data_IF_982485890402
#
_entry.id   IF_982485890402
#
_cell.length_a   1.000
_cell.length_b   1.000
_cell.length_c   1.000
_cell.angle_alpha   90.00
_cell.angle_beta   90.00
_cell.angle_gamma   90.00
#
_symmetry.space_group_name_H-M   'P 1'
#
loop_
_entity.id
_entity.type
_entity.pdbx_description
1 polymer ?
#
# COMPACT_ATOMS: atom_id res chain seq x y z
N UNK A 1 -47.13 13.30 -20.18
CA UNK A 1 -47.13 14.91 -20.65
C UNK A 1 -45.52 14.90 -19.38
N UNK A 2 -44.71 15.57 -20.47
CA UNK A 2 -44.04 16.63 -20.54
C UNK A 2 -43.29 17.51 -18.89
N UNK A 3 -42.17 17.42 -18.69
CA UNK A 3 -41.03 17.77 -19.46
C UNK A 3 -39.51 17.43 -19.34
N UNK A 4 -38.39 17.10 -19.67
CA UNK A 4 -37.73 17.51 -20.33
C UNK A 4 -36.90 19.17 -20.09
N UNK A 5 -35.65 19.18 -19.86
CA UNK A 5 -34.37 20.27 -20.22
C UNK A 5 -33.92 20.31 -19.10
N UNK A 6 -32.55 20.76 -18.62
CA UNK A 6 -31.51 20.94 -19.90
C UNK A 6 -30.24 20.95 -19.36
N UNK A 7 -29.18 20.52 -20.71
CA UNK A 7 -27.67 20.32 -20.05
C UNK A 7 -27.51 22.04 -20.36
N UNK A 8 -26.36 22.30 -19.88
CA UNK A 8 -25.50 23.35 -20.52
C UNK A 8 -23.90 22.70 -20.47
N UNK A 9 -23.48 22.86 -21.69
CA UNK A 9 -22.33 22.80 -21.88
C UNK A 9 -21.55 24.07 -21.95
N UNK A 10 -20.06 24.51 -21.28
CA UNK A 10 -20.11 25.78 -21.69
C UNK A 10 -18.33 25.75 -22.42
N UNK A 11 -18.14 25.86 -23.51
CA UNK A 11 -16.93 25.35 -24.29
C UNK A 11 -16.42 26.73 -23.43
N UNK A 12 -15.20 27.30 -23.86
CA UNK A 12 -14.49 28.42 -23.38
C UNK A 12 -12.72 28.22 -24.82
N UNK A 13 -12.38 28.86 -25.44
CA UNK A 13 -11.94 28.44 -26.31
C UNK A 13 -10.36 29.62 -25.94
N UNK A 14 -9.58 28.93 -26.23
CA UNK A 14 -7.44 29.89 -26.22
C UNK A 14 -8.01 31.08 -26.55
N UNK A 15 -7.08 31.73 -26.48
CA UNK A 15 -6.36 33.10 -26.93
C UNK A 15 -4.95 33.25 -26.05
N UNK A 16 -4.05 32.66 -27.70
CA UNK A 16 -2.50 32.97 -26.95
C UNK A 16 -2.26 34.77 -27.84
N UNK A 17 -1.81 35.80 -27.06
CA UNK A 17 -0.67 36.76 -27.72
C UNK A 17 0.44 36.76 -26.83
N UNK A 18 1.67 36.37 -27.60
CA UNK A 18 2.62 36.96 -27.68
C UNK A 18 2.73 38.81 -27.83
N UNK A 19 3.50 39.10 -26.93
CA UNK A 19 3.97 40.74 -27.02
C UNK A 19 5.64 40.77 -26.43
N UNK A 20 6.71 40.72 -27.53
CA UNK A 20 8.14 41.50 -27.69
C UNK A 20 7.85 42.80 -27.11
N UNK A 21 8.22 43.11 -26.92
CA UNK A 21 9.06 44.68 -26.86
C UNK A 21 10.12 45.31 -26.07
N UNK A 22 11.43 45.44 -26.89
CA UNK A 22 12.71 45.96 -26.01
C UNK A 22 12.13 47.50 -26.22
N UNK A 23 12.81 48.20 -24.99
CA UNK A 23 12.77 49.65 -24.59
C UNK A 23 14.14 50.07 -23.88
N UNK A 24 15.00 50.33 -24.09
CA UNK A 24 16.09 51.16 -23.40
C UNK A 24 15.92 52.76 -23.02
N UNK A 25 16.13 53.69 -21.88
CA UNK A 25 15.70 54.72 -21.80
C UNK A 25 16.38 54.85 -20.09
N UNK A 26 17.77 55.66 -20.16
CA UNK A 26 18.21 56.11 -19.21
C UNK A 26 17.44 57.66 -18.50
N UNK A 27 17.34 57.44 -17.52
CA UNK A 27 18.07 58.59 -16.81
C UNK A 27 17.07 58.90 -14.74
N UNK A 28 18.10 59.06 -14.22
CA UNK A 28 18.71 59.20 -12.84
C UNK A 28 17.89 59.77 -11.84
N UNK A 29 18.25 59.62 -10.61
CA UNK A 29 17.80 60.71 -9.52
C UNK A 29 18.08 59.60 -8.43
N UNK A 30 18.89 59.86 -7.88
CA UNK A 30 19.27 60.39 -6.16
C UNK A 30 18.68 60.24 -5.00
N UNK A 31 18.02 58.90 -4.32
CA UNK A 31 17.73 59.14 -2.73
C UNK A 31 17.86 57.82 -2.47
N UNK A 32 18.43 58.08 -0.84
CA UNK A 32 19.14 57.25 -0.09
C UNK A 32 18.57 55.94 0.28
N UNK A 33 18.81 54.56 -0.02
CA UNK A 33 18.77 53.06 0.25
C UNK A 33 18.73 53.07 1.72
N UNK A 34 17.40 52.53 2.11
CA UNK A 34 17.31 52.21 3.83
C UNK A 34 18.07 50.95 3.64
N UNK A 35 19.23 50.20 4.24
CA UNK A 35 20.37 49.60 4.15
C UNK A 35 18.83 48.31 5.09
N UNK A 36 18.25 47.44 4.71
CA UNK A 36 17.77 46.01 5.34
C UNK A 36 18.67 44.82 4.72
N UNK A 37 19.56 45.31 5.38
CA UNK A 37 20.43 44.00 5.51
C UNK A 37 19.75 42.45 5.96
N UNK A 38 19.62 42.29 4.85
CA UNK A 38 18.65 41.03 4.73
C UNK A 38 19.58 40.04 3.56
N UNK A 39 20.73 39.16 4.93
CA UNK A 39 21.75 38.15 4.13
C UNK A 39 20.36 37.67 3.09
N UNK A 40 20.99 37.55 1.47
CA UNK A 40 20.67 36.91 0.57
C UNK A 40 21.26 35.39 0.92
N UNK A 41 20.74 34.49 2.29
CA UNK A 41 21.35 33.24 2.00
C UNK A 41 21.04 32.27 0.66
N UNK A 42 22.16 32.14 0.24
CA UNK A 42 21.91 30.72 -1.01
C UNK A 42 21.13 30.42 -0.81
N UNK A 43 19.70 29.94 -1.31
CA UNK A 43 18.56 28.70 -1.16
C UNK A 43 18.89 27.87 -2.12
N UNK A 44 18.96 26.39 -1.22
CA UNK A 44 19.12 25.18 -1.76
C UNK A 44 17.36 24.61 -2.15
N UNK A 45 17.58 24.23 -3.70
CA UNK A 45 15.64 23.56 -4.13
C UNK A 45 16.09 22.23 -3.96
N UNK A 46 15.10 21.60 -3.24
CA UNK A 46 14.79 20.07 -3.06
C UNK A 46 13.61 19.86 -3.72
N UNK A 47 13.82 18.77 -4.45
CA UNK A 47 12.48 18.24 -5.40
C UNK A 47 12.54 17.12 -4.70
N UNK A 48 10.61 17.32 -4.45
CA UNK A 48 10.30 15.68 -3.83
C UNK A 48 9.29 15.41 -4.67
N UNK A 49 9.12 14.32 -4.89
CA UNK A 49 8.00 13.44 -5.51
C UNK A 49 6.72 12.75 -4.89
N UNK A 50 5.59 12.64 -5.27
CA UNK A 50 4.79 12.27 -4.13
C UNK A 50 4.00 11.10 -5.33
N UNK A 51 3.22 10.15 -5.22
CA UNK A 51 2.36 9.63 -5.75
C UNK A 51 1.31 10.16 -7.10
N UNK A 52 1.19 9.99 -7.55
CA UNK A 52 0.31 10.72 -9.06
C UNK A 52 -1.28 10.61 -8.33
N UNK A 53 -1.50 10.90 -7.29
CA UNK A 53 -2.72 10.96 -7.03
C UNK A 53 -2.76 12.36 -5.17
N UNK A 54 -3.67 12.78 -5.69
CA UNK A 54 -4.22 14.11 -5.27
C UNK A 54 -3.84 14.25 -3.71
N UNK A 55 -4.82 13.55 -3.04
CA UNK A 55 -4.43 13.54 -1.87
C UNK A 55 -3.16 13.30 -1.21
N UNK A 56 -2.33 12.37 -1.46
CA UNK A 56 -0.93 12.49 -1.22
C UNK A 56 -0.56 13.92 -1.93
N UNK A 57 -0.31 14.20 -3.30
CA UNK A 57 0.30 15.54 -3.34
C UNK A 57 -0.11 16.90 -2.37
N UNK A 58 -1.30 17.35 -2.10
CA UNK A 58 -2.31 18.25 -1.26
C UNK A 58 -1.13 18.38 0.72
N UNK A 59 -1.36 16.63 0.51
CA UNK A 59 -0.59 16.09 2.07
C UNK A 59 1.16 16.93 2.32
N UNK A 60 1.41 16.34 1.19
CA UNK A 60 2.68 16.72 0.72
C UNK A 60 3.40 18.23 0.74
N UNK A 61 2.46 18.77 0.01
CA UNK A 61 2.51 20.28 -0.54
C UNK A 61 2.20 20.94 0.94
N UNK A 62 1.19 20.83 1.73
CA UNK A 62 1.65 20.97 3.13
C UNK A 62 2.03 21.44 4.09
N UNK A 63 2.95 20.15 4.01
CA UNK A 63 4.41 20.04 5.02
C UNK A 63 5.17 20.39 4.30
N UNK A 64 5.60 20.80 3.24
CA UNK A 64 6.76 21.56 2.57
C UNK A 64 6.16 23.10 2.81
N UNK A 65 5.14 23.41 2.72
CA UNK A 65 4.74 24.72 2.85
C UNK A 65 5.35 25.20 4.34
N UNK A 66 4.56 24.52 5.27
CA UNK A 66 5.30 24.91 6.92
C UNK A 66 6.20 24.57 6.83
N UNK A 67 7.29 23.78 6.09
CA UNK A 67 8.82 23.97 6.81
C UNK A 67 9.57 24.90 6.14
N UNK A 68 8.99 25.51 4.58
CA UNK A 68 9.62 26.45 3.59
C UNK A 68 9.04 27.51 4.70
N UNK A 69 7.85 27.89 5.02
CA UNK A 69 7.78 28.96 6.28
C UNK A 69 8.35 28.92 7.39
N UNK A 70 9.17 27.91 7.90
CA UNK A 70 9.91 27.69 9.43
C UNK A 70 11.04 28.38 9.07
N UNK A 71 11.35 28.23 7.35
CA UNK A 71 12.61 28.83 7.51
C UNK A 71 14.30 27.83 7.54
N UNK A 72 14.24 26.89 7.73
CA UNK A 72 15.36 26.09 7.99
C UNK A 72 15.93 25.96 7.07
N UNK A 73 17.57 25.73 8.03
CA UNK A 73 18.38 25.67 7.24
C UNK A 73 19.94 24.75 7.32
N UNK A 74 20.49 24.57 6.89
CA UNK A 74 21.42 23.44 6.45
C UNK A 74 22.84 23.78 6.19
N UNK A 75 23.55 24.07 6.82
CA UNK A 75 25.28 24.95 7.05
C UNK A 75 25.02 26.27 6.25
N UNK A 76 24.01 27.01 7.12
CA UNK A 76 23.68 28.26 6.45
C UNK A 76 22.73 28.72 5.18
N UNK A 77 22.77 27.69 4.55
CA UNK A 77 21.50 27.85 3.21
C UNK A 77 20.62 27.78 3.59
N UNK A 78 19.55 28.29 2.99
CA UNK A 78 17.98 28.44 3.44
C UNK A 78 17.19 26.84 2.28
N UNK A 79 16.26 25.90 3.16
CA UNK A 79 16.06 24.76 2.18
C UNK A 79 14.77 25.19 2.05
N UNK A 80 14.34 24.96 0.43
CA UNK A 80 13.15 25.32 0.04
C UNK A 80 12.63 23.89 -0.52
N UNK A 81 11.79 23.00 -0.26
CA UNK A 81 11.16 22.09 -0.85
C UNK A 81 9.96 22.29 -1.71
N UNK A 82 9.79 21.58 -2.78
CA UNK A 82 9.25 21.36 -4.51
C UNK A 82 8.40 19.85 -4.28
N UNK A 83 7.17 20.32 -4.08
CA UNK A 83 6.54 19.07 -4.27
C UNK A 83 5.94 18.50 -5.66
N UNK A 84 5.72 17.62 -6.03
CA UNK A 84 5.71 17.77 -7.71
C UNK A 84 4.82 15.72 -7.41
N UNK A 85 4.03 15.79 -8.68
CA UNK A 85 3.62 14.42 -8.97
C UNK A 85 4.40 13.64 -9.56
N UNK A 86 4.81 12.29 -9.20
CA UNK A 86 5.68 11.52 -9.91
C UNK A 86 4.65 11.09 -11.44
N UNK A 87 5.64 11.20 -12.53
CA UNK A 87 4.84 10.51 -13.73
C UNK A 87 4.44 8.94 -13.37
N UNK A 88 3.29 8.66 -14.03
CA UNK A 88 2.32 7.55 -14.13
C UNK A 88 2.31 6.79 -15.29
N UNK A 89 2.82 7.62 -16.52
CA UNK A 89 2.87 6.46 -17.72
C UNK A 89 4.34 6.04 -17.99
N UNK A 90 4.31 4.76 -17.98
CA UNK A 90 3.79 3.59 -18.36
C UNK A 90 3.52 3.10 -16.71
N UNK A 91 4.07 3.47 -15.76
CA UNK A 91 4.20 3.29 -14.51
C UNK A 91 5.22 4.45 -14.04
N UNK A 92 4.63 4.61 -12.65
CA UNK A 92 5.39 5.28 -11.52
C UNK A 92 6.81 4.52 -11.48
N UNK A 93 7.51 4.15 -11.37
CA UNK A 93 8.17 2.60 -11.39
C UNK A 93 9.22 3.42 -12.60
N UNK A 94 8.64 2.88 -14.02
CA UNK A 94 9.15 3.41 -15.28
C UNK A 94 9.50 4.85 -15.25
N UNK A 95 8.91 5.70 -14.40
CA UNK A 95 9.44 7.35 -14.83
C UNK A 95 10.36 7.49 -13.83
N UNK A 96 10.37 6.86 -12.59
CA UNK A 96 11.55 7.07 -11.79
C UNK A 96 12.83 6.54 -12.50
N UNK A 97 12.75 5.11 -13.09
CA UNK A 97 14.37 4.82 -14.09
C UNK A 97 14.50 5.56 -14.80
N UNK A 98 13.23 6.04 -15.51
CA UNK A 98 13.49 6.95 -17.01
C UNK A 98 14.24 8.56 -16.23
N UNK A 99 13.78 8.79 -15.02
CA UNK A 99 14.19 10.08 -14.36
C UNK A 99 15.97 9.80 -14.11
N UNK A 100 16.04 8.79 -13.27
CA UNK A 100 17.56 8.54 -12.91
C UNK A 100 18.33 8.42 -14.05
N UNK A 101 17.68 7.93 -15.58
CA UNK A 101 18.81 7.41 -16.35
C UNK A 101 18.61 9.17 -17.14
N UNK A 102 18.09 9.91 -17.14
CA UNK A 102 18.31 11.68 -17.92
C UNK A 102 18.97 12.47 -16.52
N UNK A 103 19.19 12.17 -15.16
CA UNK A 103 19.48 12.98 -14.33
C UNK A 103 18.48 14.27 -14.10
N UNK A 104 17.11 13.74 -13.90
CA UNK A 104 15.58 14.41 -13.68
C UNK A 104 15.13 13.89 -12.47
N UNK A 105 15.92 13.09 -11.83
CA UNK A 105 15.11 12.28 -10.60
C UNK A 105 15.63 13.20 -9.35
N UNK A 106 14.23 13.67 -8.48
CA UNK A 106 14.20 14.16 -7.43
C UNK A 106 15.09 13.86 -6.02
N UNK A 107 15.24 14.49 -5.30
CA UNK A 107 16.38 14.31 -3.87
C UNK A 107 15.81 12.52 -3.57
N UNK A 108 14.23 13.02 -2.88
CA UNK A 108 13.47 12.02 -2.33
C UNK A 108 12.10 11.68 -3.18
N UNK A 109 11.60 10.71 -3.14
CA UNK A 109 10.34 10.41 -3.55
C UNK A 109 9.32 9.59 -2.20
N UNK A 110 8.36 10.01 -2.40
CA UNK A 110 7.20 8.89 -1.57
C UNK A 110 6.90 7.60 -2.74
N UNK A 111 5.77 7.15 -2.31
CA UNK A 111 4.97 5.82 -2.69
C UNK A 111 6.08 4.36 -3.53
N UNK A 112 7.22 4.53 -2.62
CA UNK A 112 8.06 3.42 -3.25
C UNK A 112 8.15 2.19 -2.07
N UNK A 113 7.43 0.94 -2.77
CA UNK A 113 7.48 -0.36 -2.13
C UNK A 113 8.81 -1.06 -2.38
N UNK A 114 8.74 -2.04 -1.02
CA UNK A 114 9.99 -2.66 -0.89
C UNK A 114 11.00 -3.36 -2.01
N UNK A 115 9.93 -3.91 -2.75
CA UNK A 115 10.65 -4.45 -4.50
C UNK A 115 11.12 -3.74 -5.55
N UNK A 116 10.54 -2.23 -5.24
CA UNK A 116 11.37 -1.32 -6.47
C UNK A 116 12.64 -0.66 -5.76
N UNK A 117 12.39 -0.64 -4.69
CA UNK A 117 13.81 0.03 -3.63
C UNK A 117 14.67 -1.03 -3.64
N UNK A 118 14.23 -2.21 -3.96
CA UNK A 118 15.53 -3.30 -4.30
C UNK A 118 15.82 -3.26 -5.30
N UNK A 119 15.06 -3.28 -6.29
CA UNK A 119 15.91 -2.59 -7.85
C UNK A 119 16.57 -1.71 -8.01
N UNK A 120 16.40 -0.61 -6.94
CA UNK A 120 17.29 0.73 -6.40
C UNK A 120 18.32 0.66 -6.12
N UNK A 121 18.08 -0.38 -5.27
CA UNK A 121 19.32 -0.57 -4.12
C UNK A 121 20.59 -2.02 -4.81
N UNK A 122 20.13 -2.38 -5.87
CA UNK A 122 20.91 -3.23 -6.31
C UNK A 122 21.62 -2.66 -7.83
N UNK A 123 21.04 -1.13 -8.15
CA UNK A 123 21.73 -0.34 -9.23
C UNK A 123 22.50 0.30 -8.49
N UNK A 124 22.25 0.56 -7.22
CA UNK A 124 23.00 1.60 -6.72
C UNK A 124 22.09 3.18 -6.32
N UNK A 125 21.01 3.14 -7.10
CA UNK A 125 20.23 3.70 -7.14
C UNK A 125 19.60 5.09 -5.99
N UNK A 126 19.94 4.48 -4.84
CA UNK A 126 19.59 4.61 -3.39
C UNK A 126 20.50 4.74 -2.06
N UNK A 127 20.28 5.85 -1.51
CA UNK A 127 20.91 5.84 -0.19
C UNK A 127 20.35 4.47 0.89
N UNK A 128 21.79 4.13 1.41
CA UNK A 128 21.24 3.23 2.91
C UNK A 128 21.34 3.65 4.04
N UNK A 129 19.96 3.75 4.74
CA UNK A 129 19.72 4.71 5.77
C UNK A 129 19.91 3.88 6.82
N UNK A 130 20.37 2.25 6.76
CA UNK A 130 20.84 1.70 8.09
C UNK A 130 21.74 2.12 9.38
N UNK A 131 22.65 2.99 8.95
CA UNK A 131 23.98 3.63 9.93
C UNK A 131 23.42 5.28 10.24
N UNK A 132 22.12 5.88 9.88
CA UNK A 132 22.05 7.42 9.89
C UNK A 132 21.11 7.17 11.21
N UNK A 133 21.36 7.80 12.28
CA UNK A 133 21.16 8.66 13.22
C UNK A 133 19.76 9.17 13.34
N UNK A 134 19.52 9.78 11.92
CA UNK A 134 18.46 10.16 12.21
C UNK A 134 16.79 9.70 11.73
N UNK A 135 17.55 8.45 10.95
CA UNK A 135 16.43 7.38 10.20
C UNK A 135 16.15 6.65 12.01
N UNK A 136 17.11 6.49 12.55
CA UNK A 136 17.14 5.67 14.23
C UNK A 136 16.04 6.48 15.14
N UNK A 137 16.32 7.79 14.64
CA UNK A 137 15.09 8.74 15.63
C UNK A 137 13.57 8.94 15.51
N UNK A 138 13.76 9.13 13.92
CA UNK A 138 12.49 8.79 13.02
C UNK A 138 11.66 7.46 13.16
N UNK A 139 12.23 6.12 13.68
CA UNK A 139 11.61 4.90 13.97
C UNK A 139 11.23 4.95 15.21
N UNK A 140 11.46 5.37 16.24
CA UNK A 140 11.68 5.81 17.77
C UNK A 140 10.22 6.52 17.45
N UNK A 141 10.39 7.46 17.22
CA UNK A 141 9.66 8.66 17.31
C UNK A 141 7.79 8.10 16.61
N UNK A 142 7.87 7.19 15.90
CA UNK A 142 6.81 6.71 15.00
C UNK A 142 6.49 5.06 15.81
N UNK A 143 7.27 4.53 16.62
CA UNK A 143 6.84 3.45 17.40
C UNK A 143 7.03 2.09 16.02
N UNK A 144 8.00 2.41 15.41
CA UNK A 144 8.23 1.48 14.37
C UNK A 144 9.41 -0.35 14.50
N UNK A 145 10.05 0.17 15.79
CA UNK A 145 10.92 -0.36 15.94
C UNK A 145 10.32 -2.10 15.72
N UNK A 146 9.17 -2.50 15.92
CA UNK A 146 9.24 -4.15 15.39
C UNK A 146 8.78 -4.75 14.27
N UNK A 147 8.15 -3.28 13.68
CA UNK A 147 7.69 -3.22 12.17
C UNK A 147 8.89 -3.43 10.61
N UNK A 148 9.97 -2.42 11.25
CA UNK A 148 10.95 -2.12 10.72
C UNK A 148 12.03 -2.94 9.88
N UNK A 149 12.02 -4.00 10.80
CA UNK A 149 12.68 -5.25 10.08
C UNK A 149 12.01 -6.29 8.41
N UNK A 150 10.73 -5.80 8.78
CA UNK A 150 10.56 -6.56 7.84
C UNK A 150 10.73 -5.89 6.07
N UNK A 151 11.03 -4.33 6.30
CA UNK A 151 11.73 -3.80 5.45
C UNK A 151 12.75 -3.87 5.00
N UNK A 152 13.87 -4.45 5.37
CA UNK A 152 15.06 -4.95 5.25
C UNK A 152 15.13 -5.54 3.91
N UNK A 153 16.23 -5.11 3.40
CA UNK A 153 16.64 -5.44 1.97
C UNK A 153 18.02 -5.98 2.44
N UNK A 154 17.94 -7.29 1.59
CA UNK A 154 19.58 -7.89 2.76
C UNK A 154 20.23 -7.47 3.89
N UNK A 155 19.38 -7.33 4.46
CA UNK A 155 19.71 -6.72 5.82
C UNK A 155 19.95 -4.99 6.18
N UNK A 156 19.53 -4.21 5.03
CA UNK A 156 19.47 -3.15 4.88
C UNK A 156 18.29 -2.46 4.88
N UNK A 157 18.44 -1.36 5.21
CA UNK A 157 17.09 -0.25 5.07
C UNK A 157 17.52 0.53 4.16
N UNK A 158 16.54 0.68 2.74
CA UNK A 158 16.37 1.90 1.84
C UNK A 158 14.85 2.03 2.10
N UNK A 159 14.10 2.09 2.80
CA UNK A 159 12.97 2.80 2.69
C UNK A 159 12.30 3.06 4.60
N UNK A 160 11.93 4.60 3.99
CA UNK A 160 11.52 4.84 5.52
C UNK A 160 9.82 4.89 5.23
N UNK A 161 9.64 3.50 5.76
CA UNK A 161 8.08 3.33 5.47
C UNK A 161 6.97 4.97 5.80
N UNK A 162 6.19 4.91 5.30
CA UNK A 162 4.83 6.31 5.27
C UNK A 162 3.99 5.59 5.71
N UNK A 163 3.24 4.80 5.27
CA UNK A 163 2.03 4.05 4.87
C UNK A 163 1.91 2.35 4.60
N UNK A 164 0.55 1.85 5.52
CA UNK A 164 0.80 0.56 5.61
C UNK A 164 -1.04 0.12 4.78
N UNK A 165 -1.45 -0.64 3.92
CA UNK A 165 -3.02 -1.15 3.26
C UNK A 165 -2.64 -2.62 3.88
N UNK A 166 -2.99 -3.11 5.46
CA UNK A 166 -3.26 -4.93 5.27
C UNK A 166 -4.11 -4.93 4.48
N UNK A 167 -3.89 -6.39 3.78
CA UNK A 167 -4.45 -7.30 3.39
C UNK A 167 -5.20 -8.07 4.00
N UNK A 168 -6.47 -7.80 4.11
CA UNK A 168 -6.92 -8.78 5.33
C UNK A 168 -8.46 -8.99 5.11
N UNK A 169 -9.10 -10.45 5.69
CA UNK A 169 -10.33 -11.18 5.29
C UNK A 169 -11.64 -10.07 5.97
N UNK A 170 -12.10 -9.73 5.04
CA UNK A 170 -13.55 -9.24 5.08
C UNK A 170 -14.66 -10.10 5.03
N UNK A 171 -15.92 -10.09 6.03
CA UNK A 171 -16.52 -11.45 6.27
C UNK A 171 -18.06 -10.48 5.75
N UNK A 172 -18.64 -11.03 5.58
CA UNK A 172 -20.37 -10.58 5.31
C UNK A 172 -20.62 -11.23 7.12
N UNK A 173 -21.12 -10.11 7.29
CA UNK A 173 -21.81 -10.19 9.48
C UNK A 173 -22.64 -11.00 8.98
N UNK A 174 -23.57 -10.52 8.11
CA UNK A 174 -25.59 -10.88 8.17
C UNK A 174 -24.80 -12.70 7.72
N UNK A 175 -24.41 -12.60 7.05
CA UNK A 175 -24.12 -13.84 6.43
C UNK A 175 -23.53 -15.17 7.44
N UNK A 176 -22.28 -14.35 7.78
CA UNK A 176 -21.89 -15.11 9.55
C UNK A 176 -22.96 -15.33 10.50
N UNK A 177 -23.58 -14.62 10.77
CA UNK A 177 -24.59 -14.50 11.93
C UNK A 177 -25.36 -15.85 11.72
N UNK A 178 -26.17 -15.57 10.15
CA UNK A 178 -26.96 -16.82 9.46
C UNK A 178 -26.56 -17.92 9.31
N UNK A 179 -25.46 -18.24 9.56
CA UNK A 179 -24.62 -19.58 9.54
C UNK A 179 -24.22 -19.72 11.11
N UNK A 180 -24.43 -19.25 12.04
CA UNK A 180 -24.33 -19.46 13.60
C UNK A 180 -23.42 -18.52 14.11
N UNK A 181 -22.55 -17.71 13.56
CA UNK A 181 -21.15 -17.20 13.61
C UNK A 181 -21.46 -15.87 14.28
N UNK A 182 -20.65 -15.38 15.38
CA UNK A 182 -20.64 -14.14 15.79
C UNK A 182 -19.77 -13.01 16.00
N UNK A 183 -18.42 -13.90 15.10
CA UNK A 183 -16.91 -13.43 14.58
C UNK A 183 -16.41 -13.96 13.65
N UNK A 184 -15.45 -13.46 12.88
CA UNK A 184 -14.97 -14.12 12.19
C UNK A 184 -13.79 -15.22 12.45
N UNK A 185 -13.90 -16.65 11.73
CA UNK A 185 -12.85 -17.06 12.19
C UNK A 185 -10.81 -16.99 12.15
N UNK A 186 -10.37 -17.40 12.90
CA UNK A 186 -8.95 -16.84 13.26
C UNK A 186 -7.85 -17.63 12.85
N UNK A 187 -8.61 -19.52 12.82
CA UNK A 187 -7.45 -20.42 13.35
C UNK A 187 -7.91 -21.56 11.84
N UNK A 188 -7.42 -22.26 10.75
CA UNK A 188 -7.52 -23.31 9.73
C UNK A 188 -8.81 -23.66 10.18
N UNK A 189 -8.90 -24.21 11.31
CA UNK A 189 -10.09 -25.28 11.86
C UNK A 189 -11.64 -24.16 12.18
N UNK A 190 -11.81 -23.39 12.37
CA UNK A 190 -12.68 -22.41 12.34
C UNK A 190 -12.84 -21.87 11.37
N UNK A 191 -12.03 -21.84 9.95
CA UNK A 191 -11.93 -21.32 8.62
C UNK A 191 -13.02 -22.52 8.23
N UNK A 192 -12.39 -23.68 8.27
CA UNK A 192 -13.04 -24.89 7.35
C UNK A 192 -14.37 -25.01 8.25
N UNK A 193 -14.39 -24.90 9.47
CA UNK A 193 -15.50 -25.17 10.18
C UNK A 193 -17.07 -23.52 9.48
N UNK A 194 -16.75 -22.82 9.31
CA UNK A 194 -17.39 -21.82 8.36
C UNK A 194 -17.88 -22.15 6.98
N UNK A 195 -16.70 -22.48 6.39
CA UNK A 195 -16.78 -22.93 4.80
C UNK A 195 -17.50 -24.29 4.96
N UNK A 196 -17.35 -25.23 5.12
CA UNK A 196 -18.51 -26.57 5.46
C UNK A 196 -20.03 -25.93 6.17
N UNK A 197 -20.09 -25.22 6.90
CA UNK A 197 -21.21 -24.54 7.10
C UNK A 197 -22.09 -23.86 6.03
N UNK A 198 -20.83 -23.20 5.40
CA UNK A 198 -22.00 -22.44 4.06
C UNK A 198 -22.20 -23.46 3.16
N UNK A 199 -21.38 -24.38 2.83
CA UNK A 199 -21.75 -25.75 1.63
C UNK A 199 -22.93 -26.46 2.15
N UNK A 200 -23.38 -26.35 3.27
CA UNK A 200 -24.00 -27.39 3.78
C UNK A 200 -25.67 -26.17 3.97
N UNK A 201 -25.21 -25.11 3.63
CA UNK A 201 -26.74 -24.07 4.07
C UNK A 201 -26.51 -23.12 2.77
N UNK A 202 -25.98 -23.36 2.00
CA UNK A 202 -25.71 -22.50 0.54
C UNK A 202 -27.11 -22.44 -0.32
N UNK A 203 -27.71 -23.81 -0.43
CA UNK A 203 -29.15 -23.97 -1.14
C UNK A 203 -30.64 -23.61 -0.26
N UNK A 204 -30.03 -23.12 1.06
CA UNK A 204 -31.31 -23.17 1.89
C UNK A 204 -30.91 -21.81 2.83
N UNK A 205 -30.03 -21.89 4.05
CA UNK A 205 -30.52 -20.18 4.47
C UNK A 205 -29.58 -18.96 3.84
N UNK A 206 -28.57 -19.69 3.24
CA UNK A 206 -27.53 -18.54 2.49
C UNK A 206 -28.53 -18.09 1.55
N UNK A 207 -29.00 -18.83 0.76
CA UNK A 207 -29.75 -18.41 -0.59
C UNK A 207 -31.10 -17.68 -0.38
N UNK A 208 -31.16 -17.32 0.98
CA UNK A 208 -32.91 -17.23 1.29
C UNK A 208 -32.33 -15.46 1.78
N UNK A 209 -31.10 -15.55 1.88
CA UNK A 209 -30.47 -14.11 2.45
C UNK A 209 -29.56 -13.03 1.07
N UNK A 210 -29.47 -14.11 -0.23
CA UNK A 210 -29.14 -13.68 -1.10
C UNK A 210 -27.24 -13.65 -1.34
N UNK A 211 -26.90 -14.27 -0.15
CA UNK A 211 -25.77 -14.94 -0.40
C UNK A 211 -25.16 -16.56 -0.82
N UNK A 212 -24.92 -16.21 -2.56
CA UNK A 212 -24.83 -17.53 -3.13
C UNK A 212 -23.57 -17.80 -3.21
N UNK A 213 -22.28 -17.18 -3.24
CA UNK A 213 -21.01 -17.34 -3.23
C UNK A 213 -20.34 -17.22 -1.72
N UNK A 214 -19.26 -17.91 -1.53
CA UNK A 214 -18.64 -18.26 -0.04
C UNK A 214 -17.20 -17.20 -0.70
N UNK A 215 -16.39 -17.14 -1.80
CA UNK A 215 -15.40 -16.12 -1.58
C UNK A 215 -15.54 -15.42 -3.16
N UNK A 216 -15.60 -14.03 -3.02
CA UNK A 216 -15.08 -13.28 -4.19
C UNK A 216 -13.81 -12.93 -4.86
N UNK A 217 -13.55 -13.49 -6.01
CA UNK A 217 -12.30 -12.85 -6.40
C UNK A 217 -12.45 -12.40 -8.03
N UNK A 218 -11.92 -11.46 -8.41
CA UNK A 218 -12.21 -10.76 -9.58
C UNK A 218 -11.41 -11.20 -11.03
N UNK A 219 -10.47 -11.74 -10.65
CA UNK A 219 -10.19 -12.70 -11.68
C UNK A 219 -9.23 -13.49 -12.18
N UNK A 220 -9.11 -14.39 -12.94
CA UNK A 220 -8.30 -15.63 -12.78
C UNK A 220 -7.15 -15.81 -13.69
N UNK A 221 -7.23 -14.53 -14.76
CA UNK A 221 -6.73 -14.90 -16.05
C UNK A 221 -5.90 -13.85 -16.89
N UNK A 222 -5.39 -12.57 -15.56
CA UNK A 222 -4.51 -11.12 -16.29
C UNK A 222 -3.23 -11.18 -14.59
N UNK A 223 -2.44 -12.38 -15.39
CA UNK A 223 -0.93 -12.56 -14.17
C UNK A 223 -0.20 -11.12 -14.51
N UNK A 224 -0.47 -10.38 -15.32
CA UNK A 224 0.71 -9.14 -15.23
C UNK A 224 -0.25 -7.67 -14.53
N UNK A 225 -1.48 -7.88 -13.86
CA UNK A 225 -1.97 -6.78 -13.36
C UNK A 225 -2.20 -7.36 -11.58
N UNK A 226 -2.06 -6.25 -10.76
CA UNK A 226 -1.77 -6.77 -8.96
C UNK A 226 -3.63 -7.01 -8.82
N UNK A 227 -4.63 -7.09 -9.57
CA UNK A 227 -5.79 -7.01 -9.32
C UNK A 227 -5.86 -8.30 -9.33
N UNK A 228 -5.06 -9.15 -9.93
CA UNK A 228 -5.38 -10.75 -10.25
C UNK A 228 -4.87 -11.53 -9.13
N UNK A 229 -4.73 -10.60 -8.39
CA UNK A 229 -4.76 -10.94 -6.71
C UNK A 229 -4.13 -12.61 -6.19
N UNK A 230 -2.49 -12.30 -6.46
CA UNK A 230 -1.74 -13.38 -6.35
C UNK A 230 -1.41 -12.70 -4.97
N UNK A 231 -1.77 -12.08 -3.80
CA UNK A 231 -2.26 -11.96 -3.03
C UNK A 231 -3.00 -12.41 -1.94
N UNK A 232 -4.19 -13.21 -2.76
CA UNK A 232 -5.25 -14.05 -2.15
C UNK A 232 -4.37 -15.47 -1.39
N UNK A 233 -3.14 -15.66 -2.19
CA UNK A 233 -2.14 -16.92 -1.28
C UNK A 233 -1.32 -16.37 -0.85
N UNK A 234 -0.77 -15.03 -1.07
CA UNK A 234 0.68 -14.90 -0.38
C UNK A 234 0.23 -14.51 1.00
N UNK A 235 -0.44 -13.15 1.45
CA UNK A 235 -1.43 -13.24 2.61
C UNK A 235 -1.54 -14.50 3.51
N UNK A 236 -2.09 -15.63 3.16
CA UNK A 236 -2.15 -17.21 3.84
C UNK A 236 -1.13 -17.59 3.99
N UNK A 237 -0.03 -17.52 3.21
CA UNK A 237 1.22 -18.36 3.43
C UNK A 237 2.06 -17.31 4.53
N UNK A 238 1.60 -15.90 4.49
CA UNK A 238 2.49 -15.55 5.40
C UNK A 238 2.09 -15.44 6.87
N UNK A 239 0.99 -15.83 7.06
CA UNK A 239 -0.07 -16.38 8.05
C UNK A 239 0.50 -17.91 8.68
N UNK A 240 0.17 -18.51 7.71
CA UNK A 240 0.48 -20.23 7.82
C UNK A 240 2.06 -20.29 8.05
N UNK A 241 2.64 -19.59 7.99
CA UNK A 241 4.26 -19.71 7.97
C UNK A 241 4.75 -19.35 9.06
N UNK A 242 3.86 -18.35 9.57
CA UNK A 242 4.86 -17.29 10.64
C UNK A 242 5.51 -16.35 10.22
N UNK A 243 5.38 -15.83 9.25
CA UNK A 243 5.72 -14.10 8.25
C UNK A 243 7.76 -15.09 7.58
N UNK A 244 7.15 -16.42 6.94
CA UNK A 244 8.52 -16.82 6.33
C UNK A 244 8.69 -16.11 5.15
N UNK A 245 10.09 -15.67 4.28
CA UNK A 245 9.85 -15.07 2.90
C UNK A 245 10.48 -16.09 2.01
N UNK A 246 9.62 -15.59 0.91
CA UNK A 246 9.93 -16.28 -0.56
C UNK A 246 11.01 -15.85 -1.01
N UNK A 247 11.75 -15.06 -0.77
CA UNK A 247 13.29 -14.59 -1.27
C UNK A 247 14.29 -14.21 -0.21
N UNK A 248 15.41 -14.50 -0.51
CA UNK A 248 16.35 -14.63 0.38
C UNK A 248 17.85 -13.89 -0.65
N UNK A 249 18.26 -12.65 -0.79
CA UNK A 249 19.06 -12.55 -1.77
C UNK A 249 18.76 -13.46 -3.47
N UNK A 250 19.38 -14.31 -3.88
CA UNK A 250 19.21 -14.56 -5.03
C UNK A 250 18.82 -15.85 -5.17
N UNK A 251 18.42 -16.56 -3.95
CA UNK A 251 17.70 -17.65 -3.32
C UNK A 251 15.52 -18.04 -2.91
N UNK A 252 15.58 -18.65 -3.66
CA UNK A 252 13.69 -19.01 -3.11
C UNK A 252 13.65 -19.69 -2.39
N UNK A 253 13.49 -19.08 -1.04
CA UNK A 253 13.23 -20.41 0.24
C UNK A 253 12.14 -20.14 0.40
N UNK A 254 10.77 -20.02 -0.48
CA UNK A 254 9.66 -20.86 -0.15
C UNK A 254 9.58 -22.01 0.62
N UNK A 255 8.42 -21.71 1.71
CA UNK A 255 8.27 -22.50 2.59
C UNK A 255 6.72 -23.94 1.59
N UNK A 256 7.46 -24.94 0.86
CA UNK A 256 7.07 -25.57 0.30
C UNK A 256 5.75 -25.94 1.03
N UNK A 257 5.61 -26.58 1.98
CA UNK A 257 4.41 -26.75 2.83
C UNK A 257 3.39 -25.89 3.50
N UNK A 258 3.87 -24.99 3.46
CA UNK A 258 3.06 -23.72 3.95
C UNK A 258 2.43 -22.77 2.39
N UNK A 259 3.31 -23.17 1.50
CA UNK A 259 2.58 -23.08 0.42
C UNK A 259 1.61 -23.56 0.14
N UNK A 260 1.92 -24.94 0.07
CA UNK A 260 0.52 -26.00 0.08
C UNK A 260 -0.32 -25.92 1.00
N UNK A 261 -0.34 -25.57 2.14
CA UNK A 261 -1.54 -25.13 2.89
C UNK A 261 -2.25 -23.65 2.94
N UNK A 262 -1.78 -22.66 2.32
CA UNK A 262 -2.08 -21.55 1.40
C UNK A 262 -2.85 -21.96 0.69
N UNK A 263 -2.25 -22.49 -0.43
CA UNK A 263 -3.62 -23.15 -1.71
C UNK A 263 -4.72 -23.84 -1.21
N UNK A 264 -4.21 -24.96 -0.47
CA UNK A 264 -5.80 -25.35 -0.02
C UNK A 264 -6.79 -24.62 1.03
N UNK A 265 -6.45 -23.59 1.98
CA UNK A 265 -6.97 -23.07 2.40
C UNK A 265 -8.31 -22.33 1.64
N UNK A 266 -7.41 -21.54 0.36
CA UNK A 266 -8.12 -20.68 -0.65
C UNK A 266 -9.00 -22.04 -1.16
N UNK A 267 -7.93 -23.08 -1.51
CA UNK A 267 -9.29 -24.44 -2.26
C UNK A 267 -10.45 -24.70 -1.73
N UNK A 268 -10.25 -24.50 0.20
CA UNK A 268 -11.98 -25.32 0.80
C UNK A 268 -13.10 -24.71 -0.08
N UNK A 269 -13.08 -22.91 -0.49
CA UNK A 269 -13.84 -21.91 -1.46
C UNK A 269 -14.84 -23.32 -2.55
N UNK A 270 -13.88 -24.33 -2.92
CA UNK A 270 -14.55 -24.78 -3.87
C UNK A 270 -15.44 -24.09 -5.16
N UNK A 271 -16.45 -24.90 -5.74
CA UNK A 271 -17.40 -24.02 -7.10
C UNK A 271 -18.13 -23.37 -6.51
N UNK A 272 -17.90 -22.55 -5.43
CA UNK A 272 -18.61 -21.42 -4.52
C UNK A 272 -18.18 -20.27 -5.03
N UNK A 273 -16.57 -19.94 -5.43
CA UNK A 273 -16.25 -19.19 -5.49
C UNK A 273 -16.65 -18.15 -6.40
N UNK A 274 -16.91 -16.61 -6.75
CA UNK A 274 -17.84 -15.59 -7.56
C UNK A 274 -16.50 -15.29 -8.35
N UNK A 275 -16.36 -15.55 -9.61
CA UNK A 275 -15.21 -14.68 -9.97
C UNK A 275 -15.86 -13.54 -11.48
N UNK A 276 -15.68 -12.74 -11.32
CA UNK A 276 -15.70 -11.70 -12.57
C UNK A 276 -15.38 -9.86 -12.39
N UNK A 277 -15.77 -9.59 -13.49
CA UNK A 277 -15.38 -7.73 -13.44
C UNK A 277 -16.60 -7.75 -12.17
N UNK A 278 -16.69 -7.37 -11.10
CA UNK A 278 -17.44 -6.81 -9.72
C UNK A 278 -16.94 -5.71 -9.60
N UNK A 279 -17.31 -4.54 -9.48
CA UNK A 279 -16.72 -3.40 -8.81
C UNK A 279 -16.79 -2.78 -7.67
N UNK A 280 -17.45 -3.26 -7.16
CA UNK A 280 -18.23 -2.93 -5.57
C UNK A 280 -18.86 -3.97 -4.94
N UNK A 281 -18.85 -5.41 -5.22
CA UNK A 281 -19.79 -6.26 -4.61
C UNK A 281 -20.33 -5.80 -2.61
N UNK A 282 -19.76 -5.33 -2.12
CA UNK A 282 -20.11 -4.85 -0.76
C UNK A 282 -20.90 -3.58 -0.77
N UNK A 283 -20.83 -2.67 -1.81
CA UNK A 283 -21.54 -1.50 -2.28
C UNK A 283 -23.02 -2.05 -2.67
N UNK A 284 -23.91 -3.15 -3.04
CA UNK A 284 -24.85 -3.66 -2.73
C UNK A 284 -25.13 -3.93 -1.74
N UNK A 285 -26.95 -3.92 -1.64
CA UNK A 285 -27.71 -3.37 -0.37
C UNK A 285 -27.44 -5.05 0.50
N UNK A 286 -27.59 -5.85 -0.03
CA UNK A 286 -27.08 -7.55 -0.01
C UNK A 286 -26.12 -8.28 -0.97
N UNK A 287 -24.74 -7.99 -0.52
CA UNK A 287 -23.33 -8.70 -0.82
C UNK A 287 -23.92 -10.17 -0.80
N UNK A 288 -23.55 -10.70 -2.19
CA UNK A 288 -23.93 -12.28 -2.55
C UNK A 288 -22.85 -12.71 -2.04
N UNK A 289 -21.51 -12.25 -1.19
CA UNK A 289 -20.41 -13.47 -1.12
C UNK A 289 -20.05 -13.11 0.51
N UNK A 290 -19.85 -14.38 1.30
CA UNK A 290 -19.47 -14.37 2.47
C UNK A 290 -18.44 -13.88 2.57
N UNK A 291 -17.21 -14.02 1.80
CA UNK A 291 -15.51 -13.10 2.42
C UNK A 291 -14.94 -12.54 1.11
N UNK A 292 -14.16 -12.16 1.62
CA UNK A 292 -13.44 -11.66 0.34
C UNK A 292 -12.13 -10.98 1.02
N UNK A 293 -10.42 -11.37 0.39
CA UNK A 293 -9.76 -10.43 0.83
C UNK A 293 -9.84 -8.79 0.07
N UNK A 294 -9.62 -7.97 1.28
CA UNK A 294 -9.61 -6.54 1.07
C UNK A 294 -8.87 -5.67 1.82
N UNK A 295 -8.48 -4.21 1.57
CA UNK A 295 -7.64 -3.36 1.87
C UNK A 295 -8.67 -2.23 3.19
N UNK A 296 -8.17 -1.13 3.24
CA UNK A 296 -8.80 0.01 3.71
C UNK A 296 -9.40 1.04 2.54
N UNK A 297 -8.19 0.90 1.41
CA UNK A 297 -9.25 2.45 0.44
C UNK A 297 -10.53 2.06 -0.16
N UNK A 298 -11.61 1.20 0.40
CA UNK A 298 -12.79 0.84 0.28
C UNK A 298 -13.65 1.31 1.30
N UNK A 299 -13.07 1.98 2.51
CA UNK A 299 -14.06 2.03 3.75
C UNK A 299 -14.97 3.42 3.29
N UNK A 300 -14.54 4.37 2.54
CA UNK A 300 -15.12 5.58 2.08
C UNK A 300 -16.62 5.04 1.22
N UNK A 301 -15.81 4.67 0.41
CA UNK A 301 -17.11 3.91 -0.28
C UNK A 301 -18.35 2.97 0.16
N UNK A 302 -17.97 2.12 1.25
CA UNK A 302 -18.87 1.82 2.01
C UNK A 302 -19.72 2.73 3.06
N UNK A 303 -18.81 3.65 3.58
CA UNK A 303 -19.62 4.80 4.28
C UNK A 303 -20.82 5.29 3.34
N UNK A 304 -20.20 5.59 2.55
CA UNK A 304 -21.24 6.95 0.85
C UNK A 304 -21.99 5.66 0.69
N UNK A 305 -22.12 4.15 0.48
CA UNK A 305 -23.57 3.37 0.80
C UNK A 305 -23.90 3.09 2.23
N UNK A 306 -24.21 3.74 3.00
CA UNK A 306 -24.50 3.81 4.01
C UNK A 306 -24.44 2.26 4.89
N UNK A 307 -22.98 1.42 4.66
CA UNK A 307 -22.90 0.06 4.92
C UNK A 307 -22.15 0.63 6.79
N UNK A 308 -22.35 -0.21 7.49
CA UNK A 308 -22.20 -0.35 9.12
C UNK A 308 -21.26 -1.53 9.04
N UNK A 309 -19.83 -1.04 9.98
CA UNK A 309 -19.30 -1.62 10.56
C UNK A 309 -19.35 -2.24 11.35
N UNK A 310 -19.30 -3.92 11.37
CA UNK A 310 -20.04 -4.97 12.88
C UNK A 310 -21.57 -5.53 12.53
N UNK A 311 -22.46 -4.72 11.90
CA UNK A 311 -23.53 -5.15 11.79
C UNK A 311 -23.48 -5.60 9.90
N UNK A 312 -23.01 -5.01 9.27
CA UNK A 312 -22.89 -5.33 7.32
C UNK A 312 -21.82 -5.92 7.18
N UNK A 313 -20.66 -5.56 7.39
CA UNK A 313 -19.45 -5.84 7.25
C UNK A 313 -18.26 -6.06 8.26
N UNK A 314 -17.75 -6.80 8.82
CA UNK A 314 -16.66 -7.13 9.37
C UNK A 314 -15.06 -7.06 9.06
N UNK A 315 -13.80 -6.92 9.30
CA UNK A 315 -12.51 -7.60 9.24
C UNK A 315 -12.18 -8.59 10.39
N UNK A 316 -11.69 -9.69 9.30
CA UNK A 316 -10.96 -10.77 10.35
C UNK A 316 -9.73 -10.54 10.09
N UNK A 317 -8.53 -11.21 11.28
CA UNK A 317 -7.14 -10.95 10.81
C UNK A 317 -7.14 -12.28 10.18
N UNK A 318 -5.51 -12.44 9.78
CA UNK A 318 -4.96 -13.09 8.77
C UNK A 318 -5.05 -14.58 9.36
N UNK A 319 -5.94 -15.80 8.59
CA UNK A 319 -6.19 -17.28 9.01
C UNK A 319 -4.51 -17.76 9.80
N UNK A 320 -4.38 -18.39 10.99
CA UNK A 320 -3.73 -18.80 11.14
C UNK A 320 -3.75 -20.22 11.68
N UNK A 321 -2.78 -20.99 12.20
CA UNK A 321 -2.78 -22.97 12.41
C UNK A 321 -3.38 -22.68 13.55
N UNK A 322 -2.76 -21.85 14.50
CA UNK A 322 -3.42 -22.72 16.08
C UNK A 322 -3.52 -21.11 16.41
N UNK A 323 -4.42 -21.27 17.55
CA UNK A 323 -4.55 -20.08 18.49
C UNK A 323 -3.52 -19.46 19.13
N UNK A 324 -3.37 -18.16 18.90
CA UNK A 324 -1.87 -17.71 19.65
C UNK A 324 -1.07 -17.22 18.76
N UNK A 325 -0.93 -18.09 17.37
CA UNK A 325 -0.16 -17.83 16.72
C UNK A 325 -0.08 -16.33 16.14
N UNK A 326 0.90 -15.56 15.56
CA UNK A 326 0.84 -14.17 15.11
C UNK A 326 0.78 -14.39 13.58
N UNK A 327 -0.56 -13.36 13.69
CA UNK A 327 -1.69 -13.35 12.34
C UNK A 327 -0.48 -12.58 11.01
N UNK A 328 0.74 -12.84 10.76
CA UNK A 328 1.22 -12.16 9.55
C UNK A 328 0.35 -12.01 8.45
N UNK A 329 0.48 -10.71 7.82
CA UNK A 329 -0.33 -10.58 6.66
C UNK A 329 0.30 -9.95 5.29
N UNK A 330 0.26 -9.98 4.34
CA UNK A 330 0.61 -9.26 3.17
C UNK A 330 -0.11 -7.60 3.37
N UNK A 331 1.08 -6.75 3.47
CA UNK A 331 0.74 -5.51 3.46
C UNK A 331 1.24 -4.23 2.10
N UNK A 332 0.09 -3.82 1.70
CA UNK A 332 0.71 -2.97 0.00
C UNK A 332 0.77 -1.42 1.32
N UNK A 333 2.34 -1.45 0.82
CA UNK A 333 2.91 -0.53 1.80
C UNK A 333 4.34 -0.09 1.02
N UNK A 334 4.52 1.34 1.10
CA UNK A 334 5.03 2.04 0.42
C UNK A 334 5.41 3.44 1.67
N UNK A 335 6.83 3.67 0.88
CA UNK A 335 7.88 5.03 1.76
C UNK A 335 8.53 6.07 0.97
N UNK A 336 9.11 6.38 1.96
CA UNK A 336 10.31 7.36 1.38
C UNK A 336 11.79 6.65 0.78
N UNK A 337 11.74 7.21 -0.42
CA UNK A 337 13.34 6.41 -1.00
C UNK A 337 14.23 7.73 -1.25
N UNK A 338 15.43 8.01 -0.87
CA UNK A 338 16.52 8.82 -1.13
C UNK A 338 17.57 8.49 -2.38
N UNK A 339 17.34 9.25 -3.26
CA UNK A 339 17.85 8.90 -4.27
C UNK A 339 19.76 9.46 -4.68
N UNK A 340 20.56 8.56 -5.14
CA UNK A 340 21.46 8.76 -5.74
C UNK A 340 21.82 8.78 -7.07
N UNK A 341 22.24 10.06 -7.57
CA UNK A 341 22.05 10.51 -8.78
C UNK A 341 23.01 11.93 -8.95
N UNK A 342 24.05 11.89 -9.94
CA UNK A 342 25.02 12.84 -10.18
C UNK A 342 24.51 14.40 -10.76
N UNK A 343 23.03 13.85 -10.46
CA UNK A 343 22.28 15.69 -10.49
C UNK A 343 22.16 16.41 -9.15
N UNK A 344 22.19 15.77 -8.08
CA UNK A 344 21.90 15.74 -6.77
C UNK A 344 23.25 16.16 -6.39
N UNK A 345 23.39 17.22 -5.60
CA UNK A 345 24.24 18.03 -4.96
C UNK A 345 24.41 17.12 -2.98
N UNK A 346 25.59 17.11 -2.64
CA UNK A 346 25.22 17.03 -1.18
C UNK A 346 24.29 18.27 -0.54
N UNK A 347 24.40 19.11 -1.29
CA UNK A 347 23.26 20.27 0.06
C UNK A 347 21.98 19.96 -0.50
N UNK A 348 21.01 18.95 -1.75
CA UNK A 348 20.19 18.58 -1.91
C UNK A 348 19.44 17.34 -1.16
N UNK A 349 20.58 16.29 -0.93
CA UNK A 349 20.57 16.02 -0.38
C UNK A 349 19.92 15.68 1.04
N UNK A 350 21.09 16.72 2.01
CA UNK A 350 21.16 16.98 3.18
C UNK A 350 19.99 18.00 3.33
N UNK A 351 19.38 18.57 2.19
CA UNK A 351 18.00 19.21 2.67
C UNK A 351 16.76 18.90 2.85
N UNK A 352 16.55 17.10 1.71
CA UNK A 352 15.74 16.08 1.83
C UNK A 352 15.85 15.70 2.99
N UNK A 353 16.75 15.16 3.61
CA UNK A 353 16.70 14.80 4.96
C UNK A 353 16.50 15.62 5.93
N UNK A 354 16.93 17.09 5.95
CA UNK A 354 16.07 17.68 7.39
C UNK A 354 14.77 17.73 6.84
N UNK A 355 14.13 18.26 5.62
CA UNK A 355 12.65 17.76 5.60
C UNK A 355 12.30 16.77 5.98
N UNK A 356 12.21 15.66 6.01
CA UNK A 356 11.67 14.54 6.20
C UNK A 356 12.17 14.26 8.02
N UNK A 357 13.20 14.66 8.60
CA UNK A 357 13.58 14.68 10.33
C UNK A 357 12.29 15.77 10.57
N UNK A 358 12.29 17.02 9.96
CA UNK A 358 11.32 17.65 10.55
C UNK A 358 9.74 17.52 10.23
N UNK A 359 9.51 16.56 9.86
CA UNK A 359 7.99 16.28 9.18
C UNK A 359 8.15 15.11 10.47
N UNK A 360 8.96 13.96 10.52
CA UNK A 360 8.48 13.02 11.47
C UNK A 360 9.55 13.09 12.68
N UNK A 361 10.07 14.03 13.18
CA UNK A 361 10.38 14.21 14.75
C UNK A 361 9.57 13.97 15.63
N UNK A 362 10.30 13.90 16.88
CA UNK A 362 9.53 13.42 18.14
C UNK A 362 8.06 14.42 18.30
N UNK A 363 8.25 15.55 18.38
CA UNK A 363 7.43 16.48 18.15
C UNK A 363 6.66 16.60 17.53
N UNK A 364 6.61 16.37 16.12
CA UNK A 364 5.99 16.46 14.47
C UNK A 364 5.17 14.89 14.58
N UNK A 365 5.64 13.83 15.04
CA UNK A 365 4.96 12.81 13.92
C UNK A 365 4.05 11.82 13.95
N UNK A 366 3.28 12.30 15.25
CA UNK A 366 2.12 11.54 15.64
C UNK A 366 1.16 12.63 14.78
N UNK A 367 1.60 13.68 14.93
CA UNK A 367 0.37 15.03 14.68
C UNK A 367 0.51 14.64 12.65
N UNK A 368 1.66 14.18 12.29
CA UNK A 368 2.22 14.51 10.82
C UNK A 368 1.25 12.85 10.00
N UNK A 369 1.49 11.75 11.17
CA UNK A 369 0.91 10.36 11.05
C UNK A 369 -0.83 11.05 10.93
N UNK A 370 -1.30 11.35 11.74
CA UNK A 370 -3.08 11.71 12.14
C UNK A 370 -3.26 12.17 11.06
N UNK A 371 -2.73 13.78 10.55
CA UNK A 371 -3.03 14.55 9.17
C UNK A 371 -2.99 13.34 7.87
N UNK A 372 -1.82 12.90 7.79
CA UNK A 372 -1.59 11.65 6.60
C UNK A 372 -3.03 10.84 6.80
N UNK A 373 -3.52 10.20 8.04
CA UNK A 373 -4.61 9.04 8.10
C UNK A 373 -5.82 10.01 7.35
N UNK A 374 -6.03 10.89 8.68
CA UNK A 374 -7.20 11.74 8.17
C UNK A 374 -7.27 12.24 6.64
N UNK A 375 -6.20 12.26 5.73
CA UNK A 375 -6.26 12.79 4.59
C UNK A 375 -6.47 12.03 3.32
N UNK A 376 -5.67 10.58 3.60
CA UNK A 376 -5.84 9.43 2.89
C UNK A 376 -6.42 8.45 3.39
N UNK A 377 -7.43 8.43 4.76
CA UNK A 377 -7.44 6.67 5.06
C UNK A 377 -6.23 6.01 5.03
N UNK A 378 -5.44 5.88 4.40
CA UNK A 378 -4.08 4.89 4.50
C UNK A 378 -3.79 4.96 6.02
N UNK A 379 -3.87 3.68 6.65
CA UNK A 379 -2.96 3.43 7.50
C UNK A 379 -1.73 4.11 8.07
N UNK A 380 -0.82 5.18 8.89
CA UNK A 380 1.14 5.19 8.75
C UNK A 380 1.24 3.78 9.61
N UNK A 381 2.75 3.96 8.98
CA UNK A 381 3.12 2.83 9.82
C UNK A 381 3.34 3.07 10.84
N UNK A 382 3.15 2.47 12.11
CA UNK A 382 2.93 2.82 13.78
C UNK A 382 2.47 1.94 14.72
N UNK A 383 3.54 1.94 15.84
CA UNK A 383 3.49 0.44 16.29
C UNK A 383 2.14 0.79 17.12
N UNK A 384 1.86 2.22 17.20
CA UNK A 384 0.85 2.76 18.49
C UNK A 384 -0.51 3.47 18.58
N UNK A 385 -0.77 2.82 17.03
CA UNK A 385 -2.00 3.30 16.53
C UNK A 385 -3.31 3.18 17.37
N UNK A 386 -3.64 1.88 18.23
CA UNK A 386 -4.75 2.24 18.50
C UNK A 386 -4.52 2.30 20.56
N UNK A 387 -3.17 2.70 20.77
CA UNK A 387 -2.95 3.34 21.97
C UNK A 387 -2.89 4.55 22.28
N UNK A 388 -2.39 5.36 21.15
CA UNK A 388 -1.76 6.88 21.32
C UNK A 388 -3.01 8.00 21.17
N UNK A 389 -3.04 8.49 22.53
CA UNK A 389 -4.43 9.04 22.29
C UNK A 389 -4.90 10.23 21.07
N UNK A 390 -3.88 10.83 20.04
CA UNK A 390 -3.63 11.44 19.15
C UNK A 390 -5.12 11.08 18.33
N UNK A 391 -5.06 9.76 18.24
CA UNK A 391 -5.60 8.90 17.04
C UNK A 391 -7.16 8.41 17.88
N UNK A 392 -7.09 8.51 18.99
CA UNK A 392 -8.26 7.91 19.59
C UNK A 392 -10.13 8.55 19.08
N UNK A 393 -9.80 10.12 18.55
CA UNK A 393 -11.10 10.21 18.01
C UNK A 393 -11.49 9.78 16.82
N UNK A 394 -10.36 9.80 15.64
CA UNK A 394 -10.24 9.09 14.18
C UNK A 394 -10.52 7.64 14.47
N UNK A 395 -10.17 6.48 15.71
CA UNK A 395 -10.00 5.25 15.92
C UNK A 395 -11.71 5.16 16.55
N UNK A 396 -12.34 6.15 16.88
CA UNK A 396 -13.55 5.61 17.42
C UNK A 396 -14.77 6.06 16.58
N UNK A 397 -14.14 7.29 15.60
CA UNK A 397 -15.28 7.59 14.42
C UNK A 397 -15.16 6.35 13.34
N UNK A 398 -13.89 5.55 13.29
CA UNK A 398 -13.68 4.89 11.56
C UNK A 398 -13.24 3.40 12.88
N UNK A 399 -14.04 2.36 13.56
CA UNK A 399 -13.77 1.53 13.59
C UNK A 399 -13.26 0.51 13.27
N UNK A 400 -13.31 0.27 12.37
CA UNK A 400 -13.06 -0.77 10.85
C UNK A 400 -11.52 -0.07 10.44
N UNK A 401 -11.51 0.92 11.03
CA UNK A 401 -9.57 1.25 10.82
C UNK A 401 -8.88 0.85 11.72
N UNK A 402 -9.64 1.10 13.10
CA UNK A 402 -8.86 0.51 14.63
C UNK A 402 -8.75 -1.35 14.41
N UNK A 403 -9.71 -1.80 13.62
CA UNK A 403 -9.75 -3.44 13.43
C UNK A 403 -8.40 -3.59 12.30
N UNK A 404 -8.08 -2.74 11.47
CA UNK A 404 -7.17 -2.86 10.41
C UNK A 404 -5.81 -2.09 11.06
N UNK A 405 -5.49 -1.11 12.28
CA UNK A 405 -4.66 -1.37 12.78
C UNK A 405 -3.78 -2.05 13.65
N UNK A 406 -4.60 -2.94 14.22
CA UNK A 406 -4.43 -4.42 14.94
C UNK A 406 -3.28 -5.24 13.77
N UNK A 407 -3.35 -4.77 12.60
CA UNK A 407 -2.97 -5.80 11.73
C UNK A 407 -1.90 -5.05 11.46
N UNK A 408 -1.23 -3.95 11.81
CA UNK A 408 -0.49 -3.29 11.52
C UNK A 408 1.24 -3.66 11.72
N UNK A 409 1.42 -4.28 13.02
CA UNK A 409 2.37 -4.51 13.90
C UNK A 409 2.82 -5.78 12.86
N UNK A 410 1.82 -6.78 11.85
CA UNK A 410 1.83 -7.63 11.57
C UNK A 410 2.32 -8.10 9.99
N UNK A 411 2.48 -6.63 9.74
CA UNK A 411 2.69 -5.95 8.10
C UNK A 411 3.77 -6.62 7.44
N UNK A 412 3.82 -7.18 6.69
CA UNK A 412 4.57 -7.84 5.43
C UNK A 412 4.53 -7.13 4.33
N UNK A 413 5.50 -6.06 3.75
CA UNK A 413 5.56 -5.17 2.76
C UNK A 413 5.80 -6.18 1.70
N UNK A 414 5.97 -5.89 0.37
CA UNK A 414 6.36 -6.75 -1.28
C UNK A 414 7.57 -7.30 -0.88
N UNK A 415 7.49 -8.48 -2.00
CA UNK A 415 9.22 -9.22 -1.65
C UNK A 415 10.46 -8.07 -1.94
N UNK A 416 11.03 -8.63 -1.21
CA UNK A 416 12.43 -7.73 -1.18
C UNK A 416 13.34 -8.23 -2.46
N UNK A 417 12.91 -8.17 -4.04
CA UNK A 417 13.41 -8.13 -4.99
C UNK A 417 13.10 -7.45 -5.89
N UNK A 418 14.41 -7.16 -6.86
CA UNK A 418 13.97 -6.61 -8.28
C UNK A 418 13.46 -7.08 -9.59
N UNK A 419 12.84 -8.45 -8.90
CA UNK A 419 12.67 -9.40 -9.91
C UNK A 419 10.99 -9.73 -9.62
N UNK A 420 10.57 -8.93 -8.34
CA UNK A 420 9.18 -8.87 -7.67
C UNK A 420 8.26 -9.42 -8.76
N UNK A 421 7.96 -8.69 -9.97
CA UNK A 421 6.73 -8.94 -11.00
C UNK A 421 6.90 -9.86 -11.44
N UNK A 422 7.89 -10.21 -12.07
CA UNK A 422 8.09 -11.62 -12.76
C UNK A 422 7.75 -13.11 -11.90
N UNK A 423 8.43 -12.71 -10.33
CA UNK A 423 8.05 -13.74 -10.02
C UNK A 423 6.64 -14.43 -9.30
N UNK A 424 6.07 -13.01 -9.05
CA UNK A 424 4.48 -12.94 -9.04
C UNK A 424 3.66 -13.55 -10.01
N UNK A 425 4.06 -12.93 -11.27
CA UNK A 425 3.63 -13.20 -12.53
C UNK A 425 3.92 -14.79 -12.63
N UNK A 426 4.88 -15.67 -12.44
CA UNK A 426 5.56 -17.20 -12.49
C UNK A 426 4.69 -17.79 -12.07
N UNK A 427 4.32 -17.04 -10.50
CA UNK A 427 3.23 -17.34 -9.48
C UNK A 427 1.83 -18.04 -9.78
N UNK A 428 1.10 -16.80 -10.48
CA UNK A 428 0.09 -16.61 -10.88
C UNK A 428 -0.25 -17.50 -11.96
N UNK A 429 1.02 -17.06 -13.64
CA UNK A 429 0.43 -18.81 -14.40
C UNK A 429 0.87 -20.11 -13.93
N UNK A 430 1.79 -20.40 -13.44
CA UNK A 430 2.07 -21.41 -13.25
C UNK A 430 1.87 -22.47 -12.10
N UNK A 431 1.42 -21.47 -10.85
CA UNK A 431 0.15 -22.21 -9.84
C UNK A 431 -0.88 -21.47 -9.31
N UNK A 432 -1.29 -20.46 -9.08
CA UNK A 432 -2.36 -20.06 -8.61
C UNK A 432 -3.78 -20.46 -9.79
N UNK A 433 -3.62 -19.62 -10.99
CA UNK A 433 -4.93 -19.88 -11.96
C UNK A 433 -4.70 -21.52 -12.31
N UNK A 434 -3.93 -22.22 -12.80
CA UNK A 434 -4.23 -23.56 -12.93
C UNK A 434 -5.06 -24.25 -11.91
N UNK A 435 -4.24 -23.79 -10.00
CA UNK A 435 -5.09 -24.55 -9.25
C UNK A 435 -6.22 -23.80 -8.70
N UNK A 436 -6.68 -22.40 -9.43
CA UNK A 436 -8.26 -22.38 -9.23
C UNK A 436 -9.08 -23.17 -10.34
N UNK A 437 -8.40 -23.68 -10.90
CA UNK A 437 -9.62 -24.41 -12.52
C UNK A 437 -9.91 -25.67 -11.57
N UNK A 438 -8.73 -26.18 -10.63
CA UNK A 438 -9.34 -27.39 -10.19
C UNK A 438 -9.97 -26.90 -9.09
N UNK A 439 -10.11 -26.05 -8.45
CA UNK A 439 -11.03 -25.46 -7.26
C UNK A 439 -12.34 -25.23 -7.51
N UNK A 440 -12.38 -24.78 -8.88
CA UNK A 440 -13.99 -24.57 -9.31
C UNK A 440 -14.81 -25.94 -9.73
N UNK A 441 -13.75 -26.53 -9.72
CA UNK A 441 -14.85 -27.94 -10.13
C UNK A 441 -14.57 -28.89 -8.41
N UNK A 442 -14.22 -28.07 -7.49
CA UNK A 442 -14.27 -29.22 -6.41
C UNK A 442 -15.51 -28.75 -5.88
N UNK A 443 -16.25 -29.40 -5.02
CA UNK A 443 -16.96 -28.98 -3.67
C UNK A 443 -17.01 -27.73 -2.67
N UNK A 444 -17.48 -27.39 -1.80
CA UNK A 444 -16.97 -26.53 -0.66
C UNK A 444 -16.31 -27.16 0.09
N UNK A 445 -15.08 -26.41 1.29
CA UNK A 445 -14.58 -27.47 1.96
C UNK A 445 -13.95 -29.37 1.69
N UNK A 446 -13.98 -29.18 0.64
CA UNK A 446 -13.07 -30.08 -0.09
C UNK A 446 -12.05 -29.29 -0.67
N UNK A 447 -10.72 -29.05 -0.39
CA UNK A 447 -9.61 -28.08 -1.10
C UNK A 447 -9.19 -29.31 -1.98
N UNK A 448 -8.64 -29.36 -3.71
CA UNK A 448 -8.11 -30.43 -4.26
C UNK A 448 -6.59 -30.22 -3.50
N UNK A 449 -5.60 -31.24 -3.69
CA UNK A 449 -4.27 -31.45 -3.89
C UNK A 449 -3.18 -30.55 -4.43
N UNK A 450 -2.84 -29.64 -3.96
CA UNK A 450 -2.28 -28.22 -4.38
C UNK A 450 -0.93 -28.42 -4.57
N UNK A 451 -0.16 -29.62 -3.71
CA UNK A 451 1.18 -29.81 -4.26
C UNK A 451 1.59 -29.82 -5.32
N UNK A 452 1.36 -30.45 -6.92
CA UNK A 452 1.40 -30.01 -8.11
C UNK A 452 1.77 -28.68 -8.52
N UNK A 453 0.96 -27.85 -8.00
CA UNK A 453 0.73 -26.80 -8.38
C UNK A 453 1.61 -25.84 -7.95
N UNK A 454 1.54 -25.95 -6.35
CA UNK A 454 3.25 -25.10 -5.76
C UNK A 454 4.64 -25.33 -6.56
N UNK A 455 4.45 -26.62 -6.69
CA UNK A 455 6.02 -27.33 -7.41
C UNK A 455 6.21 -26.78 -8.44
N UNK A 456 4.95 -26.64 -9.29
CA UNK A 456 5.53 -26.21 -11.18
C UNK A 456 5.52 -24.32 -10.24
N UNK A 457 5.02 -24.00 -9.96
CA UNK A 457 4.86 -22.69 -9.50
C UNK A 457 5.86 -22.00 -8.82
N UNK A 458 6.88 -22.74 -7.68
CA UNK A 458 8.29 -22.85 -6.96
C UNK A 458 9.20 -22.95 -8.52
N UNK A 459 9.18 -23.87 -9.55
CA UNK A 459 9.80 -24.22 -11.10
C UNK A 459 9.80 -22.81 -11.37
N UNK A 460 8.87 -21.91 -11.84
CA UNK A 460 8.63 -21.42 -12.47
C UNK A 460 9.34 -19.82 -12.01
N UNK A 461 9.01 -19.44 -10.74
CA UNK A 461 9.41 -18.77 -9.82
C UNK A 461 10.95 -18.41 -9.70
N UNK A 462 11.86 -19.89 -9.83
CA UNK A 462 13.49 -19.83 -9.95
C UNK A 462 13.81 -19.23 -11.33
N UNK A 463 13.08 -19.83 -11.94
CA UNK A 463 13.60 -19.43 -14.03
C UNK A 463 12.98 -18.00 -14.11
N UNK A 464 12.24 -17.38 -12.98
CA UNK A 464 11.73 -15.82 -13.69
C UNK A 464 12.52 -15.06 -13.10
N UNK A 465 12.69 -14.99 -11.76
CA UNK A 465 13.55 -14.73 -11.02
C UNK A 465 15.52 -14.66 -11.03
N UNK A 466 15.37 -15.67 -11.82
CA UNK A 466 16.98 -16.14 -11.70
C UNK A 466 17.45 -16.44 -10.50
N UNK A 467 16.46 -17.39 -9.73
CA UNK A 467 16.58 -17.81 -8.60
C UNK A 467 17.70 -19.19 -7.88
N UNK A 468 18.49 -19.28 -7.04
CA UNK A 468 18.82 -20.75 -6.81
C UNK A 468 17.70 -21.59 -6.20
#
# INVERSE_FOLDING_TARGET
MKRMKRVVAIAAAAAMTASVMTGCGKSGGNEPAANHGGASGEVVSVDFWTAPQQVQYNFWESKAQAFNEAGITVDGKKIEVKVQQMPESPSSEAGIQNAIATGTVPAVSENINRGFAATLAASGADYDLSGETWFTDVIEARKMEDTITNWAIEGKQYVLPVYVNPMIWQWNMKALKALGFDSAPKTVAEFTTVITEFAAQRDTTMKKIGVTHSFYRPSLTRPDQWWDRWYDFQMPYEALTGGKPWVEGNKLVLDKEGAVEAFELIGLFGNSIQSGEISSIWTEANPSVLVTINAPWEISLYRENNKVYGEDYIYGQAIVKNEGDIPYNFADSKGLVFYKNKSITDEEHAGAVEFVKWVYNKENSAQTDLDWLNATTMLPVRGDLNDNEIFADVMKEYPELAALAEAVPYAIPSIATEKVTDIQTALTESGTAPYMNEVMNAEPGNAPDATPYVEAAMEAMKQAGGLE
#
